data_IF_749866474420
#
_entry.id   IF_749866474420
#
_cell.length_a   1.000
_cell.length_b   1.000
_cell.length_c   1.000
_cell.angle_alpha   90.00
_cell.angle_beta   90.00
_cell.angle_gamma   90.00
#
_symmetry.space_group_name_H-M   'P 1'
#
loop_
_entity.id
_entity.type
_entity.pdbx_description
1 polymer ?
#
# COMPACT_ATOMS: atom_id res chain seq x y z
N UNK A 1 -37.17 -32.24 -18.51
CA UNK A 1 -35.53 -32.42 -18.11
C UNK A 1 -34.49 -31.81 -17.16
N UNK A 2 -34.69 -32.38 -16.21
CA UNK A 2 -33.42 -32.08 -14.75
C UNK A 2 -32.26 -32.23 -15.58
N UNK A 3 -31.40 -30.98 -16.35
CA UNK A 3 -30.03 -31.33 -16.12
C UNK A 3 -29.72 -31.59 -15.10
N UNK A 4 -28.57 -32.44 -14.89
CA UNK A 4 -27.94 -32.26 -13.54
C UNK A 4 -26.52 -31.29 -13.75
N UNK A 5 -26.73 -30.23 -13.17
CA UNK A 5 -25.74 -29.26 -13.65
C UNK A 5 -24.34 -29.28 -12.93
N UNK A 6 -24.48 -30.33 -11.69
CA UNK A 6 -23.28 -30.28 -10.81
C UNK A 6 -21.68 -31.01 -11.84
N UNK A 7 -20.93 -29.63 -11.38
CA UNK A 7 -19.52 -29.90 -12.08
C UNK A 7 -18.84 -30.57 -10.97
N UNK A 8 -17.53 -31.61 -11.09
CA UNK A 8 -16.68 -32.19 -10.50
C UNK A 8 -15.48 -31.65 -10.73
N UNK A 9 -14.82 -31.21 -10.08
CA UNK A 9 -13.25 -30.31 -10.01
C UNK A 9 -12.43 -31.33 -9.72
N UNK A 10 -11.48 -31.27 -10.61
CA UNK A 10 -10.01 -32.36 -9.87
C UNK A 10 -9.05 -31.48 -9.92
N UNK A 11 -8.07 -31.48 -9.36
CA UNK A 11 -6.39 -31.25 -9.54
C UNK A 11 -5.56 -32.03 -10.06
N UNK A 12 -4.52 -31.74 -10.72
CA UNK A 12 -3.45 -32.57 -11.14
C UNK A 12 -2.47 -32.82 -10.01
N UNK A 13 -2.29 -31.76 -8.90
CA UNK A 13 -1.59 -32.06 -7.48
C UNK A 13 -2.28 -31.20 -6.42
N UNK A 14 -2.88 -31.88 -5.91
CA UNK A 14 -3.98 -30.94 -4.14
C UNK A 14 -2.35 -30.68 -3.37
N UNK A 15 -1.33 -30.94 -3.58
CA UNK A 15 -0.51 -30.32 -2.73
C UNK A 15 0.33 -28.89 -3.03
N UNK A 16 -0.34 -28.53 -4.66
CA UNK A 16 0.23 -27.31 -5.35
C UNK A 16 -0.73 -26.24 -5.44
N UNK A 17 -2.07 -27.16 -5.71
CA UNK A 17 -3.41 -26.92 -6.02
C UNK A 17 -4.15 -27.55 -5.50
N UNK A 18 -5.11 -27.23 -4.27
CA UNK A 18 -6.67 -27.57 -4.16
C UNK A 18 -7.60 -26.62 -4.91
N UNK A 19 -8.50 -27.43 -4.95
CA UNK A 19 -10.20 -26.83 -5.58
C UNK A 19 -11.21 -27.26 -4.97
N UNK A 20 -12.07 -26.77 -4.43
CA UNK A 20 -13.38 -27.14 -3.90
C UNK A 20 -14.61 -26.22 -4.20
N UNK A 21 -15.26 -26.40 -5.29
CA UNK A 21 -16.32 -25.60 -5.44
C UNK A 21 -16.02 -24.62 -6.81
N UNK A 22 -14.87 -24.87 -7.72
CA UNK A 22 -14.37 -23.91 -8.47
C UNK A 22 -13.59 -23.06 -7.28
N UNK A 23 -13.15 -22.82 -6.44
CA UNK A 23 -12.61 -21.87 -5.52
C UNK A 23 -11.07 -22.72 -5.61
N UNK A 24 -10.61 -21.86 -6.22
CA UNK A 24 -8.66 -23.01 -6.29
C UNK A 24 -7.88 -21.94 -4.79
N UNK A 25 -7.25 -23.20 -3.92
CA UNK A 25 -6.60 -22.75 -2.64
C UNK A 25 -5.62 -23.03 -3.22
N UNK A 26 -3.84 -22.07 -3.00
CA UNK A 26 -2.76 -22.40 -3.26
C UNK A 26 -1.89 -23.07 -2.55
N UNK A 27 -1.49 -24.19 -2.52
CA UNK A 27 -0.31 -25.19 -1.87
C UNK A 27 1.30 -24.56 -1.49
N UNK A 28 1.42 -25.52 -2.04
CA UNK A 28 3.30 -25.88 -2.41
C UNK A 28 3.47 -24.80 -3.71
N UNK A 29 5.03 -24.53 -3.91
CA UNK A 29 4.96 -23.66 -5.49
C UNK A 29 5.30 -24.87 -5.99
N UNK A 30 4.94 -24.62 -7.41
CA UNK A 30 4.84 -25.81 -8.70
C UNK A 30 3.59 -25.09 -9.24
N UNK A 31 3.68 -26.04 -10.09
CA UNK A 31 2.49 -26.11 -11.22
C UNK A 31 1.51 -27.09 -10.99
N UNK A 32 0.18 -26.67 -11.30
CA UNK A 32 -0.96 -27.85 -11.27
C UNK A 32 -2.27 -27.66 -12.61
N UNK A 33 -2.73 -28.76 -13.06
CA UNK A 33 -3.74 -28.46 -13.89
C UNK A 33 -5.33 -28.76 -13.06
N UNK A 34 -5.76 -28.08 -13.12
CA UNK A 34 -7.29 -28.21 -12.40
C UNK A 34 -8.24 -28.03 -13.86
N UNK A 35 -8.56 -29.33 -13.78
CA UNK A 35 -10.38 -29.57 -14.39
C UNK A 35 -11.41 -29.67 -13.80
N UNK A 36 -12.23 -29.09 -14.48
CA UNK A 36 -13.66 -28.83 -14.38
C UNK A 36 -14.64 -30.31 -15.43
N UNK A 37 -15.44 -30.74 -14.69
CA UNK A 37 -15.83 -32.28 -16.14
C UNK A 37 -17.63 -31.84 -15.46
N UNK A 38 -18.50 -31.52 -16.62
CA UNK A 38 -19.49 -31.70 -16.54
C UNK A 38 -20.28 -33.26 -16.53
N UNK A 39 -21.73 -33.37 -15.83
CA UNK A 39 -22.23 -34.88 -16.07
C UNK A 39 -22.35 -35.04 -17.24
N UNK A 40 -22.26 -34.72 -18.54
CA UNK A 40 -22.29 -35.20 -19.33
C UNK A 40 -20.81 -35.45 -20.25
N UNK A 41 -19.97 -35.36 -19.30
CA UNK A 41 -18.57 -35.98 -19.72
C UNK A 41 -17.45 -34.63 -20.28
N UNK A 42 -17.95 -33.58 -20.42
CA UNK A 42 -17.29 -32.58 -21.04
C UNK A 42 -16.23 -31.65 -20.02
N UNK A 43 -15.18 -31.34 -20.20
CA UNK A 43 -14.05 -30.99 -19.52
C UNK A 43 -13.93 -29.47 -19.80
N UNK A 44 -13.03 -29.04 -19.12
CA UNK A 44 -12.31 -27.66 -19.52
C UNK A 44 -10.89 -27.71 -18.36
N UNK A 45 -10.21 -27.44 -18.91
CA UNK A 45 -9.17 -27.56 -17.67
C UNK A 45 -8.06 -25.79 -18.37
N UNK A 46 -7.56 -25.09 -16.86
CA UNK A 46 -7.19 -24.20 -16.59
C UNK A 46 -5.86 -24.65 -15.85
N UNK A 47 -4.22 -24.05 -16.18
CA UNK A 47 -3.08 -24.06 -15.63
C UNK A 47 -3.03 -23.06 -14.53
N UNK A 48 -2.38 -23.59 -13.22
CA UNK A 48 -2.70 -23.08 -11.97
C UNK A 48 -1.04 -22.73 -11.36
N UNK A 49 -0.10 -21.90 -11.83
CA UNK A 49 1.29 -21.32 -11.10
C UNK A 49 1.33 -21.10 -9.89
N UNK A 50 1.61 -21.98 -8.77
CA UNK A 50 2.23 -21.40 -7.54
C UNK A 50 3.58 -21.12 -7.71
N UNK A 51 3.94 -19.71 -7.18
CA UNK A 51 5.18 -19.52 -6.93
C UNK A 51 5.54 -18.94 -5.09
N UNK A 52 7.25 -18.93 -5.12
CA UNK A 52 7.28 -18.68 -3.82
C UNK A 52 7.31 -16.91 -3.20
N UNK A 53 6.84 -16.35 -4.08
CA UNK A 53 6.41 -14.92 -4.35
C UNK A 53 5.67 -14.89 -2.89
N UNK A 54 5.44 -15.31 -1.81
CA UNK A 54 5.15 -14.49 -0.38
C UNK A 54 5.50 -13.31 0.14
N UNK A 55 4.64 -12.07 -0.46
CA UNK A 55 5.76 -11.31 -0.14
C UNK A 55 4.07 -11.12 1.49
N UNK A 56 4.69 -10.83 2.79
CA UNK A 56 4.04 -11.06 3.67
C UNK A 56 3.72 -9.86 4.04
N UNK A 57 2.60 -8.86 4.32
CA UNK A 57 2.62 -8.33 5.66
C UNK A 57 2.22 -8.79 6.93
N UNK A 58 3.36 -8.21 7.58
CA UNK A 58 3.51 -8.60 9.01
C UNK A 58 3.09 -7.49 10.11
N UNK A 59 1.90 -8.04 10.73
CA UNK A 59 1.54 -6.79 11.71
C UNK A 59 2.32 -7.15 12.57
N UNK A 60 2.43 -6.16 14.24
CA UNK A 60 3.15 -6.29 15.47
C UNK A 60 4.54 -5.46 14.94
N UNK A 61 5.05 -4.85 14.12
CA UNK A 61 5.69 -4.42 14.24
C UNK A 61 6.00 -3.31 13.39
N UNK A 62 7.24 -1.92 13.74
CA UNK A 62 7.35 -1.30 12.68
C UNK A 62 7.69 -1.52 11.24
N UNK A 63 7.04 -1.03 10.15
CA UNK A 63 7.43 -1.20 8.62
C UNK A 63 8.98 -0.50 8.41
N UNK A 64 9.63 -1.57 7.53
CA UNK A 64 10.37 -0.78 6.82
C UNK A 64 10.74 -1.06 5.41
N UNK A 65 11.34 0.41 5.07
CA UNK A 65 11.32 0.77 3.58
C UNK A 65 12.53 -0.01 2.62
N UNK A 66 12.81 -0.35 1.48
CA UNK A 66 13.61 -1.08 0.91
C UNK A 66 15.36 -1.05 1.41
N UNK A 67 15.65 0.55 2.15
CA UNK A 67 16.67 0.29 2.59
C UNK A 67 16.73 -0.12 4.26
N UNK A 68 15.75 -0.34 4.73
CA UNK A 68 15.78 -1.15 5.93
C UNK A 68 15.48 -0.08 7.01
N UNK A 69 15.06 0.94 6.59
CA UNK A 69 14.52 2.09 7.78
C UNK A 69 13.63 2.31 7.95
N UNK A 70 13.39 2.39 9.14
CA UNK A 70 11.84 2.57 9.88
C UNK A 70 11.08 3.69 9.03
N UNK A 71 9.50 2.70 8.50
CA UNK A 71 8.59 3.68 7.72
C UNK A 71 7.36 4.82 8.63
N UNK A 72 8.07 6.07 8.41
CA UNK A 72 7.17 6.72 9.47
C UNK A 72 6.02 7.94 8.04
N UNK A 73 4.86 7.43 8.43
CA UNK A 73 3.95 8.23 7.17
C UNK A 73 2.30 7.66 8.12
N UNK A 74 2.49 8.57 9.14
CA UNK A 74 1.43 8.74 9.84
C UNK A 74 -0.13 9.17 9.42
N UNK A 75 -1.05 8.96 10.08
CA UNK A 75 -2.79 9.37 9.22
C UNK A 75 -2.71 9.95 7.44
N UNK A 76 -1.75 9.09 7.04
CA UNK A 76 -1.74 9.30 5.47
C UNK A 76 -2.75 8.37 5.13
N UNK A 77 -2.29 8.06 3.55
CA UNK A 77 -2.83 7.35 2.58
C UNK A 77 -2.15 6.69 1.62
N UNK A 78 -2.83 5.35 0.63
CA UNK A 78 -2.24 5.24 -0.31
C UNK A 78 -2.99 5.36 -1.68
N UNK A 79 -1.96 5.79 -2.82
CA UNK A 79 -2.63 6.45 -4.12
C UNK A 79 -1.93 5.90 -5.12
N UNK A 80 -2.65 5.69 -6.08
CA UNK A 80 -2.11 5.73 -7.48
C UNK A 80 -2.50 6.34 -8.38
N UNK A 81 -2.08 6.91 -9.44
CA UNK A 81 -2.06 8.29 -10.35
C UNK A 81 -2.30 7.73 -11.59
N UNK A 82 -3.26 8.23 -12.28
CA UNK A 82 -3.29 8.09 -13.89
C UNK A 82 -1.79 8.31 -14.83
N UNK A 83 -1.59 6.88 -15.18
CA UNK A 83 -0.36 6.83 -15.98
C UNK A 83 0.56 6.67 -15.24
N UNK A 84 0.94 6.18 -14.30
CA UNK A 84 2.11 5.34 -13.26
C UNK A 84 1.41 4.13 -13.06
N UNK A 85 2.72 3.34 -12.70
CA UNK A 85 1.84 2.01 -12.24
C UNK A 85 2.34 1.91 -10.73
N UNK A 86 3.08 2.63 -10.04
CA UNK A 86 3.67 2.76 -8.54
C UNK A 86 2.02 2.92 -7.90
N UNK A 87 2.19 2.70 -7.29
CA UNK A 87 1.57 3.15 -5.62
C UNK A 87 1.76 3.92 -4.80
N UNK A 88 1.57 5.02 -4.48
CA UNK A 88 2.62 6.44 -3.39
C UNK A 88 1.73 6.19 -2.28
N UNK A 89 2.28 5.99 -1.13
CA UNK A 89 2.14 6.28 0.04
C UNK A 89 2.54 7.50 0.94
N UNK A 90 1.49 8.43 1.30
CA UNK A 90 2.31 9.65 2.18
C UNK A 90 1.19 9.61 3.19
N UNK A 91 2.17 10.30 4.23
CA UNK A 91 1.68 10.40 5.46
C UNK A 91 2.69 11.57 6.24
N UNK A 92 2.36 11.29 7.76
CA UNK A 92 3.26 12.68 8.29
C UNK A 92 4.22 12.26 8.73
N UNK A 93 5.53 13.02 9.05
CA UNK A 93 6.33 12.68 9.85
C UNK A 93 6.48 13.42 11.17
N UNK A 94 6.66 13.42 12.53
CA UNK A 94 6.89 14.36 13.24
C UNK A 94 8.46 13.94 13.87
N UNK A 95 9.08 15.24 14.51
CA UNK A 95 10.40 15.32 14.84
C UNK A 95 10.27 13.76 16.60
N UNK A 96 9.61 13.58 16.70
CA UNK A 96 9.68 12.59 17.77
C UNK A 96 9.51 11.37 17.35
N UNK A 97 8.82 11.37 15.99
CA UNK A 97 8.84 9.75 15.65
C UNK A 97 9.56 8.63 16.06
N UNK A 98 11.07 9.09 16.06
CA UNK A 98 12.33 8.02 15.77
C UNK A 98 12.33 7.60 17.56
N UNK A 99 12.17 8.97 18.31
CA UNK A 99 11.86 8.43 19.77
C UNK A 99 10.56 7.26 20.10
N UNK A 100 9.76 7.44 19.57
CA UNK A 100 8.57 6.58 19.84
C UNK A 100 8.85 5.04 19.31
N UNK A 101 9.51 5.32 18.12
CA UNK A 101 9.96 3.89 17.31
C UNK A 101 11.19 2.83 17.91
N UNK A 102 12.07 3.97 18.67
CA UNK A 102 13.13 3.25 19.46
C UNK A 102 12.73 2.87 21.09
N UNK A 103 11.98 3.44 21.68
CA UNK A 103 11.01 3.57 22.78
C UNK A 103 9.55 3.94 22.53
N UNK A 104 8.52 3.03 22.28
CA UNK A 104 7.15 3.51 22.52
C UNK A 104 6.68 3.60 24.27
N UNK A 105 7.52 3.26 25.27
CA UNK A 105 7.19 3.97 26.27
C UNK A 105 7.12 5.31 26.47
N UNK A 106 8.69 5.41 26.01
CA UNK A 106 8.96 7.01 26.52
C UNK A 106 8.35 8.13 25.23
N UNK A 107 7.90 7.18 24.19
CA UNK A 107 7.40 8.19 23.37
C UNK A 107 5.74 8.47 23.91
N UNK A 108 5.33 8.20 24.50
CA UNK A 108 4.29 8.22 25.12
C UNK A 108 4.05 9.42 26.01
N UNK A 109 5.17 10.01 26.36
CA UNK A 109 5.52 11.27 27.40
C UNK A 109 5.70 12.53 26.19
N UNK A 110 5.30 12.49 24.74
CA UNK A 110 5.17 13.49 24.01
C UNK A 110 3.94 13.95 24.34
N UNK A 111 3.87 15.26 25.45
CA UNK A 111 2.30 16.25 24.96
C UNK A 111 2.10 16.83 23.37
N UNK A 112 2.69 16.85 22.75
CA UNK A 112 2.89 18.02 21.38
C UNK A 112 4.00 17.77 20.60
N UNK A 113 3.32 16.45 19.82
CA UNK A 113 4.59 16.11 18.47
C UNK A 113 4.78 17.24 17.97
N UNK A 114 5.93 17.66 17.17
CA UNK A 114 6.52 18.49 16.45
C UNK A 114 6.41 18.09 15.10
N UNK A 115 5.93 18.82 14.01
CA UNK A 115 5.26 18.40 12.68
C UNK A 115 7.18 18.70 11.91
N UNK A 116 7.14 17.52 10.77
CA UNK A 116 8.59 18.01 10.38
C UNK A 116 8.48 17.72 9.13
N UNK A 117 7.98 16.61 8.73
CA UNK A 117 7.59 16.81 6.70
C UNK A 117 6.33 16.14 6.69
N UNK A 118 5.84 16.16 5.58
CA UNK A 118 5.03 14.81 5.00
C UNK A 118 6.16 13.89 3.85
N UNK A 119 5.90 13.17 4.21
CA UNK A 119 6.68 11.69 3.57
C UNK A 119 6.06 11.17 2.04
N UNK A 120 7.01 10.48 1.30
CA UNK A 120 6.41 10.12 0.15
C UNK A 120 7.17 8.84 0.43
N UNK A 121 6.71 7.23 0.02
CA UNK A 121 7.09 6.14 -0.30
C UNK A 121 6.50 5.49 -1.77
N UNK A 122 6.74 4.89 -2.74
CA UNK A 122 6.09 4.25 -3.38
C UNK A 122 6.51 2.66 -3.28
N UNK A 123 5.61 1.98 -3.99
CA UNK A 123 5.81 0.24 -4.15
C UNK A 123 5.10 -0.33 -5.74
N UNK A 124 5.50 -1.31 -6.04
CA UNK A 124 5.05 -1.70 -7.03
C UNK A 124 3.60 -2.77 -6.71
N UNK A 125 4.12 -3.18 -5.27
CA UNK A 125 3.43 -4.41 -4.98
C UNK A 125 2.86 -4.25 -3.49
N UNK A 126 2.68 -2.93 -3.15
CA UNK A 126 1.91 -2.55 -1.48
C UNK A 126 2.73 -2.97 -0.59
N UNK A 127 3.45 -4.32 -0.95
CA UNK A 127 5.07 -5.02 0.53
C UNK A 127 6.08 -3.98 0.49
N UNK A 128 6.76 -3.56 -0.22
CA UNK A 128 7.88 -3.24 -0.29
C UNK A 128 7.76 -1.77 -0.76
N UNK A 129 8.29 -0.79 0.26
CA UNK A 129 8.00 0.57 0.08
C UNK A 129 9.52 1.40 0.27
N UNK A 130 9.17 1.93 -0.80
CA UNK A 130 10.86 2.72 -1.11
C UNK A 130 10.87 4.12 -0.76
N UNK A 131 11.33 4.70 0.07
CA UNK A 131 11.44 6.01 0.63
C UNK A 131 11.75 7.06 -0.87
N UNK A 132 11.28 7.71 -0.87
CA UNK A 132 11.24 8.78 -1.31
C UNK A 132 11.87 10.21 -1.67
N UNK A 133 11.04 10.84 -0.21
CA UNK A 133 11.84 11.37 0.00
C UNK A 133 10.46 12.64 1.13
N UNK A 134 11.16 13.48 1.70
CA UNK A 134 10.31 14.60 2.23
C UNK A 134 9.61 15.57 1.60
N UNK A 135 8.15 15.43 0.85
CA UNK A 135 7.92 16.10 -0.09
C UNK A 135 7.31 17.52 0.26
N UNK A 136 6.74 17.59 1.23
CA UNK A 136 6.22 19.05 1.86
C UNK A 136 6.65 19.06 3.17
N UNK A 137 7.64 19.87 3.18
CA UNK A 137 8.28 20.97 4.74
C UNK A 137 7.30 22.16 5.37
N UNK A 138 7.82 22.82 6.45
CA UNK A 138 7.55 24.32 6.72
C UNK A 138 7.75 25.22 5.79
N UNK A 139 9.03 24.92 4.97
CA UNK A 139 9.76 25.76 4.60
C UNK A 139 8.53 26.04 2.91
N UNK A 140 8.71 24.59 2.61
CA UNK A 140 7.89 24.68 1.53
C UNK A 140 6.39 25.30 1.23
N UNK A 141 5.67 24.63 2.55
CA UNK A 141 4.37 24.89 2.70
C UNK A 141 4.29 26.67 3.25
N UNK A 142 4.95 27.29 3.08
CA UNK A 142 5.70 28.77 3.58
C UNK A 142 4.68 28.73 5.41
N UNK A 143 5.14 28.00 6.34
CA UNK A 143 4.48 27.79 7.59
C UNK A 143 6.06 27.85 8.21
N UNK A 144 5.64 28.50 9.31
CA UNK A 144 6.92 28.73 10.53
C UNK A 144 6.98 28.01 11.32
N UNK A 145 5.74 27.33 11.76
CA UNK A 145 5.27 26.42 12.58
C UNK A 145 4.07 25.33 12.78
N UNK A 146 4.60 24.19 12.84
CA UNK A 146 2.74 23.34 13.13
C UNK A 146 3.20 22.31 14.31
N UNK A 147 2.49 22.17 15.22
CA UNK A 147 2.27 21.38 16.12
C UNK A 147 1.93 19.71 15.39
N UNK A 148 0.54 19.55 15.11
CA UNK A 148 0.32 18.72 14.70
C UNK A 148 -0.25 18.56 13.64
N UNK A 149 -0.25 18.16 12.57
CA UNK A 149 -0.57 17.97 11.06
C UNK A 149 -1.36 16.56 10.81
N UNK A 150 -2.23 15.80 9.80
CA UNK A 150 -2.68 14.50 9.92
C UNK A 150 -3.82 14.91 8.45
N UNK A 151 -4.10 13.47 8.97
CA UNK A 151 -5.00 12.96 7.55
C UNK A 151 -4.94 13.52 5.76
N UNK A 152 -3.41 13.23 5.76
CA UNK A 152 -3.27 13.97 4.21
C UNK A 152 -3.46 13.23 3.20
N UNK A 153 -4.27 13.82 2.20
CA UNK A 153 -4.54 12.84 0.50
C UNK A 153 -4.13 14.09 -0.39
N UNK A 154 -3.42 12.63 -1.44
CA UNK A 154 -3.16 13.45 -2.53
C UNK A 154 -4.08 13.12 -3.73
N UNK A 155 -4.36 14.17 -4.61
CA UNK A 155 -5.18 14.03 -5.99
C UNK A 155 -4.42 14.56 -7.39
N UNK A 156 -5.03 13.84 -8.21
CA UNK A 156 -4.29 14.47 -9.65
C UNK A 156 -4.95 15.11 -10.36
N UNK A 157 -4.67 16.83 -10.19
CA UNK A 157 -5.66 17.59 -11.33
C UNK A 157 -5.78 17.66 -12.48
N UNK A 158 -6.57 16.82 -13.75
CA UNK A 158 -5.93 17.00 -14.68
C UNK A 158 -5.68 18.07 -15.64
N UNK A 159 -7.10 19.28 -15.17
CA UNK A 159 -6.61 20.42 -15.74
C UNK A 159 -5.56 21.23 -15.56
N UNK A 160 -4.87 21.13 -14.52
CA UNK A 160 -4.17 21.90 -13.81
C UNK A 160 -2.70 21.31 -14.06
N UNK A 161 -2.70 20.00 -14.56
CA UNK A 161 -1.96 18.79 -14.60
C UNK A 161 -0.60 19.18 -13.53
N UNK A 162 -1.27 18.89 -12.88
CA UNK A 162 -0.61 18.90 -10.69
C UNK A 162 -0.99 18.00 -10.23
N UNK A 163 -0.41 17.94 -9.31
CA UNK A 163 -0.39 16.81 -8.42
C UNK A 163 -0.82 17.54 -6.69
N UNK A 164 -1.82 17.36 -6.11
CA UNK A 164 -2.83 18.48 -5.10
C UNK A 164 -2.81 17.76 -3.86
N UNK A 165 -1.86 18.10 -2.87
CA UNK A 165 -2.03 17.62 -1.40
C UNK A 165 -2.63 18.35 -0.10
N UNK A 166 -4.14 17.73 0.14
CA UNK A 166 -4.84 18.30 1.01
C UNK A 166 -4.49 18.07 2.22
N UNK A 167 -4.36 18.95 3.39
CA UNK A 167 -4.27 17.97 4.80
C UNK A 167 -4.72 18.87 5.78
N UNK A 168 -4.95 18.26 6.83
CA UNK A 168 -5.60 19.25 7.85
C UNK A 168 -3.90 19.36 8.91
N UNK A 169 -3.90 21.10 9.00
CA UNK A 169 -2.39 21.58 9.11
C UNK A 169 -2.81 22.91 9.38
N UNK A 170 -2.89 23.26 11.21
CA UNK A 170 -3.25 24.54 11.52
C UNK A 170 -4.69 24.79 10.88
N UNK A 171 -5.28 24.22 10.64
CA UNK A 171 -6.98 24.28 9.56
C UNK A 171 -6.55 23.56 8.49
N UNK A 172 -6.96 23.74 6.95
CA UNK A 172 -6.61 22.90 6.24
C UNK A 172 -5.67 23.79 4.98
N UNK A 173 -4.67 22.67 4.92
CA UNK A 173 -3.52 23.85 3.68
C UNK A 173 -3.93 22.81 2.84
N UNK A 174 -3.68 23.32 1.25
CA UNK A 174 -3.71 22.76 0.10
C UNK A 174 -2.48 23.28 -0.63
N UNK A 175 -1.61 22.23 -0.82
CA UNK A 175 -0.45 22.55 -1.51
C UNK A 175 -0.56 21.80 -3.16
N UNK A 176 0.73 22.00 -3.85
CA UNK A 176 0.64 21.48 -5.28
C UNK A 176 2.01 20.98 -5.91
N UNK A 177 2.19 20.35 -6.52
CA UNK A 177 3.91 19.98 -7.47
C UNK A 177 3.43 19.34 -8.69
N UNK A 178 4.66 19.61 -9.46
CA UNK A 178 4.62 19.25 -10.76
C UNK A 178 4.71 17.65 -10.73
N UNK A 179 4.97 17.04 -9.84
CA UNK A 179 5.80 15.55 -9.58
C UNK A 179 4.99 15.04 -8.68
N UNK A 180 4.53 13.67 -8.38
CA UNK A 180 4.01 13.37 -7.34
C UNK A 180 4.92 13.38 -6.30
N UNK A 181 6.57 13.22 -6.84
CA UNK A 181 7.44 12.78 -5.00
C UNK A 181 7.68 14.35 -5.02
N UNK A 182 6.65 15.79 -5.08
CA UNK A 182 6.91 16.65 -4.63
C UNK A 182 8.13 17.60 -5.25
N UNK A 183 8.90 18.93 -4.88
CA UNK A 183 8.05 19.33 -3.18
C UNK A 183 6.81 19.93 -3.47
N UNK A 184 5.92 19.59 -3.33
CA UNK A 184 4.59 20.50 -2.56
C UNK A 184 4.80 22.15 -2.07
N UNK A 185 4.65 22.55 -2.67
CA UNK A 185 4.11 24.13 -2.31
C UNK A 185 2.70 24.89 -2.66
N UNK A 186 2.23 25.26 -1.45
CA UNK A 186 1.06 26.47 -1.25
C UNK A 186 1.26 27.73 -2.14
#
# INVERSE_FOLDING_TARGET
SNADDRITWTSSDEKIAKVYDGVIVAGEVGTAEITATTSNGKTAKCTVTVTEDKQLITNDRFYTDTDGNILYSQGGGIFKFPNDDKYYWYGVRYKEAVTYATDPLLGKTVEHPAFEAYTCYTSDDLVNWKYEGDVATLETLGQSWCGWAGRCGVVYNEKANKYVLVSQFNGTIIASADNPKGPFKT
#
